data_IF_447994303973
#
_entry.id   IF_447994303973
#
_cell.length_a   1.000
_cell.length_b   1.000
_cell.length_c   1.000
_cell.angle_alpha   90.00
_cell.angle_beta   90.00
_cell.angle_gamma   90.00
#
_symmetry.space_group_name_H-M   'P 1'
#
loop_
_entity.id
_entity.type
_entity.pdbx_description
1 polymer ?
#
# COMPACT_ATOMS: atom_id res chain seq x y z
N UNK A 1 2.27 52.74 -17.61
CA UNK A 1 0.97 51.39 -16.92
C UNK A 1 2.19 50.18 -16.54
N UNK A 2 2.10 50.19 -15.19
CA UNK A 2 2.92 49.05 -14.24
C UNK A 2 1.73 47.85 -14.40
N UNK A 3 2.33 46.69 -15.05
CA UNK A 3 1.23 45.17 -14.71
C UNK A 3 2.26 44.47 -13.55
N UNK A 4 1.70 44.71 -12.30
CA UNK A 4 2.39 44.13 -11.34
C UNK A 4 1.06 42.69 -11.05
N UNK A 5 1.55 41.75 -11.76
CA UNK A 5 0.80 40.89 -11.24
C UNK A 5 1.79 39.45 -11.04
N UNK A 6 2.28 38.79 -9.90
CA UNK A 6 3.32 37.97 -9.57
C UNK A 6 2.20 37.44 -8.05
N UNK A 7 1.06 36.95 -8.13
CA UNK A 7 0.36 35.62 -7.63
C UNK A 7 1.65 34.41 -7.98
N UNK A 8 2.29 34.49 -6.79
CA UNK A 8 3.13 32.79 -6.33
C UNK A 8 2.09 32.47 -5.56
N UNK A 9 1.74 31.04 -6.53
CA UNK A 9 1.50 29.81 -5.53
C UNK A 9 2.34 29.14 -4.99
N UNK A 10 2.31 29.37 -4.04
CA UNK A 10 3.36 28.87 -2.84
C UNK A 10 2.48 27.04 -3.08
N UNK A 11 2.79 26.39 -3.86
CA UNK A 11 2.45 24.51 -3.63
C UNK A 11 3.58 23.98 -2.90
N UNK A 12 3.34 23.81 -1.46
CA UNK A 12 4.21 23.10 -0.92
C UNK A 12 3.48 21.90 -1.43
N UNK A 13 4.97 21.25 -2.29
CA UNK A 13 4.53 19.54 -2.42
C UNK A 13 4.58 18.90 -1.59
N UNK A 14 3.92 17.82 -0.79
CA UNK A 14 4.24 17.40 -0.18
C UNK A 14 4.87 15.74 -0.55
N UNK A 15 6.07 15.85 0.55
CA UNK A 15 7.66 15.23 0.26
C UNK A 15 6.79 13.75 -0.07
N UNK A 16 6.83 13.12 -1.24
CA UNK A 16 6.85 11.67 -1.18
C UNK A 16 8.22 11.31 -1.05
N UNK A 17 8.46 10.48 -0.29
CA UNK A 17 9.60 9.79 0.11
C UNK A 17 9.88 8.80 -0.61
N UNK A 18 8.96 7.89 -1.43
CA UNK A 18 8.99 6.72 -2.15
C UNK A 18 7.88 6.58 -2.83
N UNK A 19 8.28 6.00 -4.21
CA UNK A 19 6.69 5.30 -4.91
C UNK A 19 7.14 3.90 -4.89
N UNK A 20 5.73 3.11 -4.69
CA UNK A 20 6.06 1.32 -4.19
C UNK A 20 4.77 0.64 -4.49
N UNK A 21 4.87 -0.67 -4.96
CA UNK A 21 3.84 -1.11 -5.47
C UNK A 21 3.95 -2.81 -4.50
N UNK A 22 3.03 -3.52 -5.03
CA UNK A 22 2.88 -4.73 -4.17
C UNK A 22 3.96 -5.81 -4.73
N UNK A 23 4.84 -6.77 -4.01
CA UNK A 23 5.64 -7.71 -4.65
C UNK A 23 5.18 -8.43 -5.99
N UNK A 24 5.60 -8.63 -6.95
CA UNK A 24 5.93 -9.15 -8.04
C UNK A 24 5.75 -10.66 -7.32
N UNK A 25 4.65 -11.27 -7.94
CA UNK A 25 4.91 -12.83 -7.43
C UNK A 25 6.06 -13.62 -7.28
N UNK A 26 7.40 -13.18 -8.71
CA UNK A 26 8.51 -13.96 -9.03
C UNK A 26 9.35 -13.41 -8.03
N UNK A 27 9.27 -12.35 -7.40
CA UNK A 27 10.13 -11.71 -6.59
C UNK A 27 10.50 -12.37 -4.95
N UNK A 28 8.95 -12.81 -4.67
CA UNK A 28 8.95 -13.04 -3.44
C UNK A 28 9.40 -14.45 -3.29
N UNK A 29 9.86 -14.83 -2.04
CA UNK A 29 10.77 -15.96 -2.15
C UNK A 29 10.11 -16.37 -0.79
N UNK A 30 10.75 -17.92 -0.64
CA UNK A 30 10.52 -18.67 0.81
C UNK A 30 11.77 -19.13 1.26
N UNK A 31 12.25 -18.03 2.25
CA UNK A 31 13.15 -18.70 3.14
C UNK A 31 12.95 -19.10 4.75
N UNK A 32 13.69 -20.34 4.91
CA UNK A 32 13.23 -20.25 6.33
C UNK A 32 12.15 -20.44 7.05
N UNK A 33 11.23 -21.07 6.37
CA UNK A 33 9.63 -20.78 6.42
C UNK A 33 8.85 -19.06 6.48
N UNK A 34 9.83 -18.57 6.04
CA UNK A 34 9.09 -16.83 6.23
C UNK A 34 8.94 -16.64 4.42
N UNK A 35 8.07 -15.99 3.90
CA UNK A 35 8.11 -15.09 2.99
C UNK A 35 8.69 -13.40 2.69
N UNK A 36 9.66 -13.48 1.78
CA UNK A 36 10.13 -11.97 1.85
C UNK A 36 10.27 -11.72 0.32
N UNK A 37 10.17 -10.69 0.46
CA UNK A 37 10.52 -9.50 -1.28
C UNK A 37 11.38 -8.30 -1.08
N UNK A 38 12.19 -8.34 -1.95
CA UNK A 38 12.98 -6.96 -1.68
C UNK A 38 11.57 -5.49 -2.13
N UNK A 39 12.22 -4.89 -1.29
CA UNK A 39 11.56 -3.60 -1.55
C UNK A 39 12.72 -2.23 -1.94
N UNK A 40 11.91 -1.07 -2.54
CA UNK A 40 13.02 -0.04 -2.50
C UNK A 40 12.77 0.82 -1.80
N UNK A 41 13.63 1.51 -0.97
CA UNK A 41 13.65 2.42 0.38
C UNK A 41 14.61 1.76 1.48
N UNK A 42 14.83 0.41 1.16
CA UNK A 42 16.19 -0.20 1.92
C UNK A 42 15.26 -1.14 3.10
N UNK A 43 14.14 -1.50 2.99
CA UNK A 43 13.40 -1.68 4.10
C UNK A 43 13.13 -3.53 2.83
N UNK A 44 12.43 -4.60 3.63
CA UNK A 44 11.95 -5.27 2.89
C UNK A 44 10.38 -6.09 3.21
N UNK A 45 9.74 -6.95 2.24
CA UNK A 45 8.61 -7.11 2.00
C UNK A 45 8.68 -8.30 2.86
N UNK A 46 7.76 -8.37 4.06
CA UNK A 46 7.53 -9.59 5.13
C UNK A 46 6.40 -10.53 4.95
N UNK A 47 6.01 -11.45 4.70
CA UNK A 47 5.16 -12.16 4.79
C UNK A 47 4.70 -13.46 5.80
N UNK A 48 3.14 -12.96 6.39
CA UNK A 48 2.61 -13.60 7.68
C UNK A 48 1.53 -14.93 6.39
N UNK A 49 1.82 -15.98 6.86
CA UNK A 49 0.38 -16.59 6.88
C UNK A 49 -1.08 -16.69 7.52
N UNK A 50 -2.13 -16.16 6.79
CA UNK A 50 -3.21 -16.78 7.40
C UNK A 50 -3.49 -17.76 8.09
N UNK A 51 -4.13 -18.30 8.97
CA UNK A 51 -4.37 -19.32 9.86
C UNK A 51 -3.40 -20.07 10.56
N UNK A 52 -3.64 -21.14 11.53
CA UNK A 52 -3.00 -22.02 12.49
C UNK A 52 -1.77 -22.61 11.46
N UNK A 53 -1.51 -22.93 10.13
CA UNK A 53 -0.66 -23.93 10.26
C UNK A 53 0.23 -23.36 9.24
N UNK A 54 1.73 -23.81 9.53
CA UNK A 54 2.68 -24.08 9.14
C UNK A 54 3.36 -24.55 7.70
N UNK A 55 1.96 -24.69 6.97
CA UNK A 55 2.04 -25.16 5.73
C UNK A 55 2.35 -24.20 4.97
N UNK A 56 3.45 -24.69 4.00
CA UNK A 56 3.97 -23.36 3.02
C UNK A 56 3.70 -23.73 1.07
N UNK A 57 3.69 -22.81 0.37
CA UNK A 57 2.95 -23.19 -0.99
C UNK A 57 3.41 -22.47 -1.95
N UNK A 58 3.20 -23.00 -2.92
CA UNK A 58 3.42 -21.94 -3.77
C UNK A 58 2.62 -20.05 -4.22
N UNK A 59 2.60 -19.73 -4.20
CA UNK A 59 1.61 -18.24 -4.90
C UNK A 59 1.42 -18.21 -6.09
N UNK A 60 0.15 -18.89 -6.00
CA UNK A 60 -0.80 -18.70 -7.23
C UNK A 60 -1.05 -17.38 -7.83
N UNK A 61 -1.19 -16.37 -7.51
CA UNK A 61 -2.06 -15.09 -7.73
C UNK A 61 -2.07 -14.02 -7.02
N UNK A 62 -2.18 -12.83 -7.12
CA UNK A 62 -2.17 -11.92 -6.40
C UNK A 62 -3.80 -11.49 -5.93
N UNK A 63 -4.03 -11.43 -4.82
CA UNK A 63 -5.49 -11.18 -4.47
C UNK A 63 -6.01 -9.77 -4.58
N UNK A 64 -5.49 -8.84 -3.67
CA UNK A 64 -5.82 -7.47 -3.33
C UNK A 64 -4.26 -6.54 -2.49
N UNK A 65 -4.28 -5.53 -2.11
CA UNK A 65 -3.57 -4.65 -1.48
C UNK A 65 -4.83 -3.55 -0.95
N UNK A 66 -4.81 -3.67 0.28
CA UNK A 66 -5.64 -2.81 1.15
C UNK A 66 -4.91 -1.58 1.66
N UNK A 67 -5.84 -0.24 1.90
CA UNK A 67 -5.85 0.56 2.73
C UNK A 67 -7.02 1.74 3.79
N UNK A 68 -6.13 1.75 4.42
CA UNK A 68 -7.25 2.22 5.44
C UNK A 68 -7.39 4.02 5.62
N UNK A 69 -8.27 4.51 5.17
CA UNK A 69 -8.48 5.79 5.17
C UNK A 69 -8.59 6.23 6.46
N UNK A 70 -7.14 7.19 6.87
CA UNK A 70 -7.21 7.93 7.98
C UNK A 70 -8.11 8.91 8.26
N UNK A 71 -9.34 8.55 9.10
CA UNK A 71 -10.54 9.74 9.55
C UNK A 71 -10.11 10.97 10.69
N UNK A 72 -8.56 11.06 11.26
CA UNK A 72 -8.64 12.20 11.88
C UNK A 72 -8.25 13.25 11.44
N UNK A 73 -8.39 13.75 9.85
CA UNK A 73 -8.08 14.82 9.36
C UNK A 73 -9.64 15.42 9.25
N UNK A 74 -10.37 16.15 9.69
CA UNK A 74 -11.32 17.03 9.35
C UNK A 74 -11.20 17.23 8.09
N UNK A 75 -11.87 17.17 6.24
CA UNK A 75 -12.20 17.48 5.37
C UNK A 75 -13.13 17.10 4.54
N UNK A 76 -14.53 17.60 4.18
CA UNK A 76 -15.16 17.05 3.30
C UNK A 76 -14.95 16.46 2.18
N UNK A 77 -14.58 15.92 1.82
CA UNK A 77 -13.39 14.53 0.56
C UNK A 77 -13.29 13.23 0.94
N UNK A 78 -13.21 12.28 0.13
CA UNK A 78 -12.46 11.15 0.44
C UNK A 78 -10.97 11.00 0.30
N UNK A 79 -10.10 11.16 1.34
CA UNK A 79 -8.61 11.56 1.22
C UNK A 79 -7.96 10.57 0.56
N UNK A 80 -7.37 10.43 -0.82
CA UNK A 80 -6.43 9.53 -1.29
C UNK A 80 -5.35 9.18 -0.46
N UNK A 81 -5.10 9.53 0.75
CA UNK A 81 -4.46 8.94 1.43
C UNK A 81 -4.88 8.18 2.72
N UNK A 82 -4.13 7.41 3.01
CA UNK A 82 -4.27 6.36 4.91
C UNK A 82 -3.09 5.51 4.70
N UNK A 83 -3.46 4.62 5.87
CA UNK A 83 -2.31 3.56 6.53
C UNK A 83 -2.72 2.30 5.55
N UNK A 84 -1.68 2.24 4.56
CA UNK A 84 -1.28 0.89 3.92
C UNK A 84 -1.11 0.39 4.67
N UNK A 85 -1.96 -1.05 4.38
CA UNK A 85 -1.96 -2.08 5.48
C UNK A 85 -1.12 -3.63 4.85
N UNK A 86 -1.43 -3.88 3.50
CA UNK A 86 -0.66 -4.86 3.02
C UNK A 86 -1.11 -5.53 1.59
N UNK A 87 -0.81 -6.15 1.02
CA UNK A 87 -0.45 -7.39 -0.05
C UNK A 87 -1.24 -8.43 0.07
N UNK A 88 -2.27 -9.26 -0.31
CA UNK A 88 -2.49 -10.58 0.19
C UNK A 88 -2.71 -11.06 -1.26
N UNK A 89 -2.34 -12.72 -1.27
CA UNK A 89 -1.70 -13.37 -2.28
C UNK A 89 -2.13 -14.94 -1.91
N UNK A 90 -2.93 -15.40 -3.19
CA UNK A 90 -3.12 -16.61 -2.90
C UNK A 90 -2.54 -17.69 -3.30
N UNK A 91 -2.70 -18.61 -1.97
CA UNK A 91 -1.46 -20.24 -2.36
C UNK A 91 -2.11 -21.16 -2.85
N UNK A 92 -1.38 -22.06 -3.68
CA UNK A 92 -2.08 -23.36 -4.57
C UNK A 92 -2.97 -24.50 -3.31
N UNK A 93 -2.65 -23.99 -2.13
CA UNK A 93 -3.30 -25.23 -1.26
C UNK A 93 -4.71 -24.25 -0.95
N UNK A 94 -5.61 -24.96 -0.88
CA UNK A 94 -7.12 -23.91 -1.25
C UNK A 94 -7.41 -23.41 0.09
N UNK A 95 -8.01 -22.09 -0.42
CA UNK A 95 -8.57 -21.45 1.40
C UNK A 95 -7.25 -20.41 1.61
N UNK A 96 -5.63 -20.64 1.30
CA UNK A 96 -4.66 -20.01 2.09
C UNK A 96 -4.47 -18.68 1.28
N UNK A 97 -3.94 -17.99 2.16
CA UNK A 97 -3.61 -16.39 2.53
C UNK A 97 -2.34 -16.21 2.46
N UNK A 98 -1.40 -15.22 1.51
CA UNK A 98 -0.28 -14.83 2.55
C UNK A 98 -0.26 -13.42 2.54
N UNK A 99 -0.19 -12.87 3.24
CA UNK A 99 -0.10 -11.43 3.86
C UNK A 99 1.56 -10.41 3.01
N UNK A 100 2.05 -10.03 3.06
CA UNK A 100 3.09 -9.01 2.63
C UNK A 100 2.96 -7.59 3.25
N UNK A 101 3.66 -7.87 3.84
CA UNK A 101 3.63 -6.18 4.66
C UNK A 101 4.96 -5.93 4.59
N UNK A 102 4.94 -4.46 4.39
CA UNK A 102 6.06 -3.91 4.00
C UNK A 102 7.22 -2.98 5.26
N UNK A 103 8.30 -3.78 5.31
CA UNK A 103 9.06 -2.85 6.99
C UNK A 103 8.34 -3.49 7.96
N UNK A 104 7.46 -4.49 8.14
CA UNK A 104 6.73 -4.93 9.23
C UNK A 104 5.61 -3.93 10.24
N UNK A 105 5.08 -2.66 9.66
CA UNK A 105 5.11 -1.37 10.14
C UNK A 105 3.78 -0.56 8.99
N UNK A 106 2.65 -0.12 9.46
CA UNK A 106 1.82 0.53 9.25
C UNK A 106 2.30 1.82 8.56
N UNK A 107 2.23 2.33 7.39
CA UNK A 107 2.98 3.93 6.76
C UNK A 107 1.96 4.42 6.15
N UNK A 108 1.77 5.69 6.34
CA UNK A 108 1.05 6.67 5.52
C UNK A 108 1.50 6.53 4.71
N UNK A 109 0.61 6.52 3.25
CA UNK A 109 0.75 6.46 2.08
C UNK A 109 -0.48 6.94 1.49
N UNK A 110 0.13 7.94 0.04
CA UNK A 110 -0.92 8.47 -1.12
C UNK A 110 -1.38 7.23 -2.30
N UNK A 111 -3.00 7.45 -2.51
CA UNK A 111 -2.60 6.98 -4.04
C UNK A 111 -3.30 8.01 -4.74
N UNK A 112 -2.66 8.96 -4.64
CA UNK A 112 -3.57 10.16 -5.68
C UNK A 112 -2.42 9.70 -7.11
N UNK A 113 -3.51 9.88 -8.00
CA UNK A 113 -3.32 9.55 -9.26
C UNK A 113 -2.94 7.80 -9.64
N UNK A 114 -3.36 6.79 -9.11
CA UNK A 114 -3.35 5.74 -9.07
C UNK A 114 -4.29 5.18 -9.49
N UNK A 115 -4.78 4.35 -10.27
CA UNK A 115 -5.85 4.34 -11.22
C UNK A 115 -6.55 3.05 -10.51
N UNK A 116 -5.78 2.07 -10.16
CA UNK A 116 -6.42 0.88 -9.95
C UNK A 116 -6.60 0.64 -8.20
N UNK A 117 -6.52 2.00 -7.02
CA UNK A 117 -7.46 2.25 -6.12
C UNK A 117 -8.89 2.09 -6.50
N UNK A 118 -9.92 1.98 -5.70
CA UNK A 118 -11.28 1.64 -5.82
C UNK A 118 -11.56 1.86 -3.99
N UNK A 119 -12.17 3.10 -4.12
CA UNK A 119 -13.06 3.09 -2.39
C UNK A 119 -14.14 2.29 -2.32
N UNK A 120 -14.07 1.75 -1.07
CA UNK A 120 -15.08 0.56 -0.25
C UNK A 120 -15.55 1.05 0.86
N UNK A 121 -16.84 1.17 1.04
CA UNK A 121 -17.28 1.87 2.29
C UNK A 121 -17.46 0.26 2.92
N UNK A 122 -17.24 -0.31 4.39
CA UNK A 122 -17.43 -1.50 4.79
C UNK A 122 -18.45 -0.98 5.83
N UNK A 123 -19.04 -2.02 6.43
CA UNK A 123 -19.57 -1.44 8.22
C UNK A 123 -18.86 -0.97 9.05
N UNK A 124 -17.23 -1.40 8.90
CA UNK A 124 -16.68 -1.07 9.87
C UNK A 124 -15.53 -0.09 9.67
N UNK A 125 -15.30 0.10 8.33
CA UNK A 125 -13.83 0.64 7.81
C UNK A 125 -13.91 1.64 6.30
N UNK A 126 -13.91 2.35 6.08
CA UNK A 126 -13.35 3.09 4.92
C UNK A 126 -11.97 2.54 4.71
N UNK A 127 -12.61 1.91 3.49
CA UNK A 127 -11.01 1.97 2.60
C UNK A 127 -10.90 1.92 1.44
N UNK A 128 -9.76 1.99 0.78
CA UNK A 128 -9.53 1.78 -0.91
C UNK A 128 -8.68 0.53 -0.89
N UNK A 129 -9.22 -0.19 -2.03
CA UNK A 129 -9.01 -1.65 -2.32
C UNK A 129 -7.88 -1.34 -3.56
N UNK A 130 -7.14 -2.28 -4.14
CA UNK A 130 -6.74 -2.95 -5.35
C UNK A 130 -6.92 -4.00 -5.85
N UNK A 131 -7.47 -4.94 -6.44
CA UNK A 131 -8.01 -5.76 -7.04
C UNK A 131 -7.96 -6.21 -8.46
N UNK A 132 -8.15 -7.09 -8.95
CA UNK A 132 -7.97 -7.64 -10.35
C UNK A 132 -7.51 -6.90 -11.18
N UNK A 133 -6.21 -6.76 -10.64
CA UNK A 133 -5.00 -6.24 -11.59
C UNK A 133 -3.98 -7.30 -10.91
N UNK A 134 -2.64 -7.27 -12.03
CA UNK A 134 -1.46 -7.95 -11.26
C UNK A 134 -0.72 -6.92 -10.35
N UNK A 135 0.26 -7.49 -9.45
CA UNK A 135 0.62 -6.48 -7.90
C UNK A 135 0.89 -5.41 -8.21
N UNK A 136 1.96 -5.37 -8.93
CA UNK A 136 2.68 -4.36 -9.21
C UNK A 136 2.21 -2.77 -9.54
N UNK A 137 0.76 -3.08 -10.11
CA UNK A 137 -0.59 -2.22 -10.36
C UNK A 137 -1.00 -1.57 -9.62
N UNK A 138 -0.65 -1.76 -8.39
CA UNK A 138 -1.35 -1.33 -7.33
C UNK A 138 -0.22 -0.45 -6.23
N UNK A 139 -0.24 0.84 -7.33
CA UNK A 139 0.94 1.50 -6.86
C UNK A 139 0.76 2.21 -5.52
N UNK A 140 1.40 2.96 -4.95
CA UNK A 140 1.05 3.71 -3.75
C UNK A 140 2.83 4.34 -3.15
N UNK A 141 2.23 6.02 -3.15
CA UNK A 141 3.50 7.01 -2.63
C UNK A 141 3.64 6.77 -1.10
N UNK A 142 4.74 6.19 -0.46
CA UNK A 142 5.06 6.35 0.76
C UNK A 142 5.33 7.96 1.07
N UNK A 143 4.51 8.42 2.03
CA UNK A 143 4.66 9.52 2.99
C UNK A 143 5.11 9.57 3.90
N UNK A 144 6.34 10.54 4.10
CA UNK A 144 7.27 10.83 5.28
C UNK A 144 6.65 10.56 6.85
N UNK A 145 6.74 9.94 7.85
CA UNK A 145 6.26 10.13 9.16
C UNK A 145 6.57 11.48 9.44
N UNK A 146 5.55 12.32 9.59
CA UNK A 146 5.66 13.74 10.35
C UNK A 146 6.48 14.07 10.32
N UNK A 147 7.53 14.99 10.20
CA UNK A 147 8.27 16.17 10.26
C UNK A 147 7.16 16.96 11.40
N UNK A 148 7.05 16.32 12.77
CA UNK A 148 5.98 17.59 12.94
C UNK A 148 6.39 19.21 12.72
N UNK A 149 5.80 19.50 12.14
CA UNK A 149 5.85 20.95 12.17
C UNK A 149 5.85 21.96 13.49
#
# INVERSE_FOLDING_TARGET
MKCKLSFVLLLTPFSVFATLHCPAIDTIKQIGGVYTAPAMGGEEWMGTLQGNTNQFGAIQDFSEALLIIDNNGDKEGISRQGKFQKCTYNLEAQGRKLDMYYGNSTWMASISGKPHWKHQQTAFFNIYQCSGVAAEECEFDLLEPGSTF
#
